data_IF_851575121998
#
_entry.id   IF_851575121998
#
_cell.length_a   1.000
_cell.length_b   1.000
_cell.length_c   1.000
_cell.angle_alpha   90.00
_cell.angle_beta   90.00
_cell.angle_gamma   90.00
#
_symmetry.space_group_name_H-M   'P 1'
#
loop_
_entity.id
_entity.type
_entity.pdbx_description
1 polymer ?
#
# COMPACT_ATOMS: atom_id res chain seq x y z
N UNK A 1 75.39 -32.83 0.42
CA UNK A 1 74.48 -32.03 0.05
C UNK A 1 73.32 -32.96 0.45
N UNK A 2 72.85 -32.26 1.34
CA UNK A 2 71.44 -33.53 1.83
C UNK A 2 70.69 -32.82 1.15
N UNK A 3 69.87 -34.31 0.83
CA UNK A 3 67.99 -33.74 -0.42
C UNK A 3 67.02 -33.25 0.78
N UNK A 4 66.67 -32.12 0.35
CA UNK A 4 65.70 -31.20 1.48
C UNK A 4 64.36 -31.82 0.67
N UNK A 5 63.78 -32.45 1.68
CA UNK A 5 62.13 -32.91 1.25
C UNK A 5 61.37 -31.75 1.59
N UNK A 6 60.76 -31.02 0.46
CA UNK A 6 60.09 -30.16 0.58
C UNK A 6 58.13 -30.96 0.98
N UNK A 7 57.87 -30.45 2.52
CA UNK A 7 56.02 -31.25 2.49
C UNK A 7 55.48 -30.56 1.36
N UNK A 8 55.12 -31.48 0.13
CA UNK A 8 53.83 -31.56 -0.78
C UNK A 8 52.66 -31.07 0.01
N UNK A 9 52.02 -30.14 -0.20
CA UNK A 9 50.86 -29.35 0.93
C UNK A 9 49.90 -30.37 0.08
N UNK A 10 48.91 -30.75 1.41
CA UNK A 10 47.75 -31.42 1.24
C UNK A 10 46.58 -30.97 0.26
N UNK A 11 46.48 -31.99 -0.89
CA UNK A 11 45.49 -31.63 -1.63
C UNK A 11 44.13 -31.26 -0.83
N UNK A 12 43.86 -30.06 -0.83
CA UNK A 12 42.11 -30.17 -0.34
C UNK A 12 41.24 -30.28 -0.70
N UNK A 13 40.58 -31.61 0.22
CA UNK A 13 39.84 -32.27 -0.09
C UNK A 13 38.18 -31.46 -0.68
N UNK A 14 37.41 -31.35 -1.50
CA UNK A 14 36.86 -31.07 -2.31
C UNK A 14 36.08 -31.19 -0.88
N UNK A 15 35.49 -29.72 -0.06
CA UNK A 15 34.64 -29.70 0.69
C UNK A 15 33.16 -30.03 0.08
N UNK A 16 32.42 -31.49 0.12
CA UNK A 16 31.13 -31.47 -0.08
C UNK A 16 30.32 -31.08 1.08
N UNK A 17 30.18 -29.60 0.81
CA UNK A 17 28.76 -29.08 1.67
C UNK A 17 27.84 -29.81 1.29
N UNK A 18 27.10 -30.28 1.67
CA UNK A 18 26.05 -31.18 1.02
C UNK A 18 24.62 -29.71 0.59
N UNK A 19 24.64 -29.63 -0.43
CA UNK A 19 23.91 -28.59 -1.57
C UNK A 19 22.17 -29.23 -0.67
N UNK A 20 21.68 -28.37 -0.22
CA UNK A 20 19.63 -28.79 0.55
C UNK A 20 19.44 -28.63 -1.22
N UNK A 21 18.63 -29.28 -0.90
CA UNK A 21 17.86 -29.71 -2.08
C UNK A 21 16.83 -28.37 -2.68
N UNK A 22 16.36 -28.00 -3.92
CA UNK A 22 15.78 -26.94 -4.13
C UNK A 22 14.46 -27.26 -3.87
N UNK A 23 13.78 -25.97 -3.61
CA UNK A 23 12.41 -25.36 -3.29
C UNK A 23 11.86 -24.98 -4.94
N UNK A 24 10.51 -24.85 -4.86
CA UNK A 24 10.00 -24.17 -5.87
C UNK A 24 8.94 -23.28 -5.30
N UNK A 25 8.41 -22.47 -6.11
CA UNK A 25 7.63 -20.87 -5.88
C UNK A 25 6.81 -20.57 -7.21
N UNK A 26 5.21 -20.47 -6.67
CA UNK A 26 4.52 -20.15 -8.07
C UNK A 26 3.23 -19.76 -7.25
N UNK A 27 2.23 -19.35 -8.28
CA UNK A 27 1.15 -19.63 -8.88
C UNK A 27 0.20 -19.48 -9.74
N UNK A 28 -0.42 -18.30 -9.59
CA UNK A 28 -1.32 -17.06 -10.41
C UNK A 28 -1.52 -15.98 -10.15
N UNK A 29 -1.67 -15.10 -11.43
CA UNK A 29 -2.17 -13.77 -11.52
C UNK A 29 -2.98 -13.58 -12.05
N UNK A 30 -4.39 -12.60 -11.84
CA UNK A 30 -5.49 -12.68 -12.97
C UNK A 30 -5.83 -11.07 -12.69
N UNK A 31 -6.80 -10.75 -13.71
CA UNK A 31 -7.48 -10.08 -13.79
C UNK A 31 -9.02 -9.88 -12.55
N UNK A 32 -8.41 -9.34 -11.81
CA UNK A 32 -9.59 -8.92 -10.88
C UNK A 32 -10.82 -7.97 -11.67
N UNK A 33 -12.27 -8.25 -12.15
CA UNK A 33 -12.93 -7.58 -12.65
C UNK A 33 -13.67 -6.72 -11.75
N UNK A 34 -13.85 -7.10 -10.52
CA UNK A 34 -14.67 -6.65 -10.10
C UNK A 34 -14.15 -5.61 -8.63
N UNK A 35 -12.66 -6.01 -8.64
CA UNK A 35 -11.84 -5.38 -7.62
C UNK A 35 -12.01 -5.64 -6.15
N UNK A 36 -12.34 -6.60 -5.88
CA UNK A 36 -13.09 -7.44 -4.72
C UNK A 36 -11.40 -8.37 -3.61
N UNK A 37 -10.42 -8.30 -4.62
CA UNK A 37 -9.09 -9.16 -4.25
C UNK A 37 -9.25 -10.52 -4.25
N UNK A 38 -10.54 -11.07 -4.59
CA UNK A 38 -10.64 -12.44 -4.55
C UNK A 38 -11.21 -13.09 -5.92
N UNK A 39 -9.75 -14.06 -6.56
CA UNK A 39 -10.65 -14.32 -7.94
C UNK A 39 -11.85 -15.38 -7.69
N UNK A 40 -12.18 -15.03 -8.89
CA UNK A 40 -13.71 -15.71 -8.78
C UNK A 40 -13.79 -16.28 -10.55
N UNK A 41 -15.22 -16.61 -10.22
CA UNK A 41 -15.73 -17.75 -12.13
C UNK A 41 -15.87 -16.60 -12.63
N UNK A 42 -14.64 -16.37 -14.21
CA UNK A 42 -15.21 -15.52 -14.97
C UNK A 42 -13.72 -13.87 -14.92
N UNK A 43 -12.80 -14.05 -14.00
CA UNK A 43 -11.89 -12.86 -14.16
C UNK A 43 -10.81 -14.37 -14.48
N UNK A 44 -10.25 -13.33 -15.31
CA UNK A 44 -9.40 -14.15 -16.73
C UNK A 44 -7.89 -14.06 -15.92
N UNK A 45 -7.29 -15.32 -16.21
CA UNK A 45 -5.82 -15.11 -16.15
C UNK A 45 -5.17 -13.87 -16.69
N UNK A 46 -4.19 -13.25 -15.98
CA UNK A 46 -3.32 -12.12 -16.43
C UNK A 46 -1.99 -12.21 -16.84
N UNK A 47 -1.75 -12.60 -17.88
CA UNK A 47 -0.05 -12.87 -18.73
C UNK A 47 0.75 -11.11 -18.51
N UNK A 48 1.63 -12.02 -18.76
CA UNK A 48 3.22 -10.82 -18.75
C UNK A 48 3.14 -9.70 -17.77
N UNK A 49 2.50 -10.13 -16.42
CA UNK A 49 3.18 -9.87 -15.51
C UNK A 49 4.41 -10.14 -14.98
N UNK A 50 5.52 -9.52 -14.59
CA UNK A 50 6.70 -9.67 -13.91
C UNK A 50 6.71 -10.25 -12.89
N UNK A 51 7.51 -11.25 -12.06
CA UNK A 51 7.65 -11.29 -10.62
C UNK A 51 8.92 -11.53 -10.60
N UNK A 52 9.48 -11.07 -9.35
CA UNK A 52 10.66 -10.82 -9.19
C UNK A 52 10.77 -11.45 -7.39
N UNK A 53 11.77 -12.75 -7.59
CA UNK A 53 11.97 -13.19 -6.06
C UNK A 53 13.27 -12.48 -5.85
N UNK A 54 12.82 -12.07 -4.59
CA UNK A 54 13.54 -11.24 -3.72
C UNK A 54 14.46 -12.39 -2.58
N UNK A 55 15.65 -12.26 -2.16
CA UNK A 55 15.93 -12.62 -0.77
C UNK A 55 16.60 -11.65 -0.32
N UNK A 56 15.49 -12.62 0.87
CA UNK A 56 15.85 -11.49 2.42
C UNK A 56 17.29 -12.28 3.13
N UNK A 57 18.56 -12.06 2.58
CA UNK A 57 19.66 -12.24 3.84
C UNK A 57 19.46 -11.43 4.94
N UNK A 58 19.29 -11.58 5.91
CA UNK A 58 20.38 -11.01 6.70
C UNK A 58 21.87 -10.59 7.11
N UNK A 59 21.66 -9.22 6.40
CA UNK A 59 23.62 -8.75 5.69
C UNK A 59 24.21 -8.44 7.65
N UNK A 60 23.93 -7.75 8.10
CA UNK A 60 24.29 -7.36 9.46
C UNK A 60 23.36 -7.35 10.33
N UNK A 61 23.53 -8.06 11.74
CA UNK A 61 23.17 -8.76 12.22
C UNK A 61 23.73 -8.02 13.70
N UNK A 62 23.55 -7.33 14.22
CA UNK A 62 23.87 -6.37 15.57
C UNK A 62 23.78 -7.47 16.75
N UNK A 63 24.49 -8.48 17.28
CA UNK A 63 24.74 -9.29 18.09
C UNK A 63 24.39 -8.59 19.85
N UNK A 64 24.45 -7.47 19.72
CA UNK A 64 24.04 -6.85 21.04
C UNK A 64 22.35 -6.69 20.97
N UNK A 65 21.71 -6.12 19.93
CA UNK A 65 20.18 -5.46 19.89
C UNK A 65 19.87 -6.39 19.35
N UNK A 66 19.69 -7.45 18.58
CA UNK A 66 19.39 -9.00 17.98
C UNK A 66 18.48 -7.75 16.33
N UNK A 67 19.31 -6.77 16.45
CA UNK A 67 18.62 -5.98 14.88
C UNK A 67 19.69 -6.28 13.92
N UNK A 68 18.82 -6.96 12.93
CA UNK A 68 19.39 -7.35 11.15
C UNK A 68 18.77 -6.34 10.30
N UNK A 69 19.98 -5.86 9.21
CA UNK A 69 19.71 -5.10 8.19
C UNK A 69 19.51 -6.00 7.56
N UNK A 70 17.90 -6.51 6.62
CA UNK A 70 17.44 -7.17 5.81
C UNK A 70 18.42 -6.35 4.56
N UNK A 71 19.00 -7.07 3.31
CA UNK A 71 19.19 -6.51 1.87
C UNK A 71 18.42 -7.12 1.03
N UNK A 72 17.46 -6.72 0.42
CA UNK A 72 16.64 -7.44 -0.71
C UNK A 72 17.37 -7.72 -1.81
N UNK A 73 18.38 -8.43 -2.33
CA UNK A 73 18.98 -9.09 -4.05
C UNK A 73 18.02 -9.68 -4.65
N UNK A 74 17.90 -9.39 -5.90
CA UNK A 74 17.44 -9.97 -6.63
C UNK A 74 17.82 -11.45 -6.80
N UNK A 75 16.78 -12.65 -6.77
CA UNK A 75 17.25 -14.03 -7.14
C UNK A 75 17.21 -14.33 -8.45
N UNK A 76 16.03 -13.53 -8.65
CA UNK A 76 15.28 -14.64 -10.06
C UNK A 76 14.24 -13.71 -10.34
N UNK A 77 13.21 -13.52 -11.82
CA UNK A 77 12.59 -12.73 -12.85
C UNK A 77 11.78 -14.34 -13.08
N UNK A 78 10.40 -13.96 -13.07
CA UNK A 78 9.75 -14.75 -14.25
C UNK A 78 8.51 -14.21 -14.36
N UNK A 79 8.06 -13.99 -15.90
CA UNK A 79 6.94 -13.63 -16.38
C UNK A 79 5.78 -14.50 -16.53
N UNK A 80 4.74 -14.03 -16.47
CA UNK A 80 3.03 -14.81 -16.44
C UNK A 80 2.97 -15.23 -17.57
N UNK A 81 2.86 -16.31 -17.69
CA UNK A 81 2.11 -17.02 -18.85
C UNK A 81 1.09 -16.91 -19.48
N UNK A 82 -0.05 -17.30 -20.41
CA UNK A 82 -0.93 -17.27 -20.71
C UNK A 82 -2.18 -17.70 -19.87
N UNK A 83 -1.92 -18.85 -19.25
CA UNK A 83 -3.06 -18.85 -18.19
C UNK A 83 -2.53 -18.50 -17.08
N UNK A 84 -1.78 -17.66 -16.61
CA UNK A 84 -1.51 -16.11 -15.44
C UNK A 84 -0.62 -17.15 -14.68
N UNK A 85 -0.21 -18.08 -14.79
CA UNK A 85 0.88 -18.84 -13.69
C UNK A 85 2.19 -18.43 -13.80
N UNK A 86 2.97 -18.15 -12.81
CA UNK A 86 4.11 -18.08 -12.91
C UNK A 86 4.93 -19.36 -12.28
N UNK A 87 6.28 -19.47 -12.03
CA UNK A 87 7.16 -20.65 -11.43
C UNK A 87 8.53 -20.33 -11.14
N UNK A 88 9.20 -19.88 -10.08
CA UNK A 88 10.88 -20.71 -9.71
C UNK A 88 10.80 -21.74 -9.25
N UNK A 89 11.74 -21.97 -10.22
CA UNK A 89 12.07 -23.30 -9.79
C UNK A 89 13.82 -23.56 -9.47
N UNK A 90 14.23 -24.52 -8.79
CA UNK A 90 15.27 -24.76 -8.45
C UNK A 90 15.51 -23.41 -7.07
N UNK A 91 14.96 -23.16 -6.34
CA UNK A 91 14.73 -22.32 -5.57
C UNK A 91 15.85 -22.99 -3.96
N UNK A 92 17.05 -21.90 -3.39
CA UNK A 92 17.58 -22.51 -2.16
C UNK A 92 16.96 -22.56 -1.26
N UNK A 93 17.10 -23.34 -0.18
CA UNK A 93 16.31 -22.96 1.00
C UNK A 93 16.76 -21.78 1.81
N UNK A 94 15.85 -20.66 2.38
CA UNK A 94 15.92 -19.38 2.89
C UNK A 94 14.68 -18.77 3.02
N UNK A 95 15.06 -16.63 3.13
CA UNK A 95 13.97 -16.06 3.52
C UNK A 95 13.76 -15.16 2.08
N UNK A 96 12.32 -14.72 1.79
CA UNK A 96 12.09 -14.51 0.81
C UNK A 96 11.25 -13.80 1.00
N UNK A 97 10.91 -12.74 -0.85
CA UNK A 97 9.88 -11.96 -0.98
C UNK A 97 9.35 -11.88 -1.82
N UNK A 98 8.13 -12.11 -2.56
CA UNK A 98 7.88 -11.91 -3.75
C UNK A 98 7.40 -9.73 -4.73
N UNK A 99 7.92 -9.60 -5.34
CA UNK A 99 7.31 -8.75 -6.47
C UNK A 99 6.51 -8.98 -7.69
N UNK A 100 5.45 -8.32 -6.83
CA UNK A 100 4.50 -7.96 -8.75
C UNK A 100 4.56 -6.99 -9.35
N UNK A 101 4.50 -6.69 -10.49
CA UNK A 101 4.88 -5.74 -11.45
C UNK A 101 3.97 -5.94 -12.61
N UNK A 102 2.77 -5.16 -12.18
CA UNK A 102 1.49 -5.16 -13.69
C UNK A 102 2.40 -4.04 -14.76
N UNK A 103 1.20 -4.41 -15.86
CA UNK A 103 1.31 -2.95 -16.45
C UNK A 103 1.25 -1.43 -16.19
N UNK A 104 1.33 -0.74 -16.65
CA UNK A 104 0.74 0.62 -16.43
C UNK A 104 -0.73 1.34 -16.54
N UNK A 105 -1.36 0.30 -17.00
CA UNK A 105 -2.96 0.24 -16.94
C UNK A 105 -3.74 -0.52 -15.94
N UNK A 106 -3.08 -1.52 -15.23
CA UNK A 106 -3.24 -2.26 -13.67
C UNK A 106 -3.21 -1.73 -12.62
N UNK A 107 -3.72 -1.86 -11.65
CA UNK A 107 -3.34 -1.74 -10.02
C UNK A 107 -3.17 -2.52 -9.62
N UNK A 108 -2.18 -2.97 -8.33
CA UNK A 108 -3.10 -4.72 -7.62
C UNK A 108 -4.08 -4.28 -6.88
N UNK A 109 -4.83 -5.27 -6.76
CA UNK A 109 -5.94 -4.91 -6.02
C UNK A 109 -5.66 -4.77 -4.41
N UNK A 110 -7.06 -5.66 -3.30
CA UNK A 110 -6.77 -5.71 -1.98
C UNK A 110 -6.06 -7.16 -1.76
N UNK A 111 -5.06 -7.03 -1.03
CA UNK A 111 -4.96 -8.17 -0.15
C UNK A 111 -5.39 -9.07 0.51
N UNK A 112 -5.27 -10.29 0.69
CA UNK A 112 -5.56 -10.80 1.85
C UNK A 112 -6.79 -10.54 2.24
N UNK A 113 -7.90 -11.14 1.35
CA UNK A 113 -9.16 -10.47 1.25
C UNK A 113 -10.15 -11.97 1.36
N UNK A 114 -10.86 -12.11 2.70
CA UNK A 114 -12.11 -12.98 2.98
C UNK A 114 -10.76 -14.04 3.80
N UNK A 115 -11.56 -14.97 3.53
CA UNK A 115 -11.08 -16.33 4.56
C UNK A 115 -10.55 -17.44 4.20
N UNK A 116 -10.84 -17.49 2.56
CA UNK A 116 -10.43 -18.44 1.52
C UNK A 116 -8.90 -18.34 0.73
N UNK A 117 -7.57 -18.46 1.49
CA UNK A 117 -5.80 -18.12 0.96
C UNK A 117 -5.87 -18.76 -0.10
N UNK A 118 -6.84 -19.67 -0.51
CA UNK A 118 -6.41 -20.25 -2.12
C UNK A 118 -6.76 -19.71 -3.47
N UNK A 119 -7.38 -18.32 -2.98
CA UNK A 119 -7.99 -17.66 -4.21
C UNK A 119 -8.13 -16.05 -3.30
N UNK A 120 -7.17 -15.85 -2.54
CA UNK A 120 -7.29 -14.15 -3.03
C UNK A 120 -5.71 -13.71 -3.12
N UNK A 121 -5.63 -12.22 -2.78
CA UNK A 121 -4.23 -11.80 -3.70
C UNK A 121 -3.63 -11.60 -2.33
N UNK A 122 -2.18 -12.32 -1.93
CA UNK A 122 -0.91 -12.26 -1.52
C UNK A 122 -0.75 -11.25 -1.30
N UNK A 123 0.04 -10.26 -2.47
CA UNK A 123 0.69 -9.27 -2.79
C UNK A 123 -0.27 -8.10 -2.82
N UNK A 124 0.03 -7.31 -1.23
CA UNK A 124 -0.41 -5.82 -1.18
C UNK A 124 0.23 -4.76 -1.67
N UNK A 125 -0.65 -3.82 -2.74
CA UNK A 125 -0.07 -2.71 -3.18
C UNK A 125 0.93 -1.87 -2.28
N UNK A 126 1.92 -1.34 -3.06
CA UNK A 126 3.38 -0.49 -2.42
C UNK A 126 3.08 0.88 -2.91
N UNK A 127 2.30 1.62 -2.13
CA UNK A 127 1.90 3.19 -2.29
C UNK A 127 0.84 3.55 -2.99
N UNK A 128 0.76 4.30 -4.23
CA UNK A 128 0.11 4.26 -5.34
C UNK A 128 1.03 4.04 -6.79
N UNK A 129 1.50 2.62 -6.48
CA UNK A 129 2.09 2.08 -8.03
C UNK A 129 1.38 1.07 -8.60
N UNK A 130 1.95 0.44 -9.63
CA UNK A 130 1.59 -0.84 -10.29
C UNK A 130 2.15 -2.09 -9.73
N UNK A 131 3.19 -1.63 -8.56
CA UNK A 131 3.82 -2.79 -7.73
C UNK A 131 2.95 -3.29 -6.50
N UNK A 132 3.25 -4.49 -6.44
CA UNK A 132 2.48 -5.21 -4.97
C UNK A 132 3.96 -6.01 -4.88
N UNK A 133 4.01 -6.35 -3.26
CA UNK A 133 4.95 -6.91 -2.54
C UNK A 133 3.99 -8.16 -1.36
N UNK A 134 4.50 -9.63 -1.63
CA UNK A 134 4.21 -10.55 -0.41
C UNK A 134 4.65 -9.93 0.97
N UNK A 135 4.21 -10.90 1.83
CA UNK A 135 4.84 -10.74 3.04
C UNK A 135 6.45 -11.15 2.70
N UNK A 136 7.04 -11.40 3.62
CA UNK A 136 8.35 -11.82 4.01
C UNK A 136 7.37 -13.34 4.19
N UNK A 137 8.57 -14.45 3.48
CA UNK A 137 7.86 -16.15 3.83
C UNK A 137 9.72 -16.73 3.83
N UNK A 138 9.55 -18.00 4.24
CA UNK A 138 10.70 -19.00 4.28
C UNK A 138 10.17 -19.87 3.38
N UNK A 139 11.51 -20.47 2.78
CA UNK A 139 11.70 -22.07 1.98
C UNK A 139 12.54 -23.14 2.55
N UNK A 140 12.28 -24.20 3.16
CA UNK A 140 12.75 -25.37 3.38
C UNK A 140 13.17 -26.18 1.94
N UNK A 141 14.04 -27.24 2.76
CA UNK A 141 14.77 -28.07 1.24
C UNK A 141 12.70 -28.66 1.27
N UNK A 142 13.53 -28.99 0.02
CA UNK A 142 12.06 -29.82 -0.84
C UNK A 142 11.08 -29.09 -1.00
N UNK A 143 10.94 -27.84 -0.45
CA UNK A 143 9.52 -27.05 0.04
C UNK A 143 8.43 -26.93 -1.50
N UNK A 144 7.33 -27.02 -1.57
CA UNK A 144 6.41 -26.56 -3.04
C UNK A 144 5.46 -25.58 -2.43
N UNK A 145 5.66 -24.37 -2.65
CA UNK A 145 4.88 -23.10 -2.37
C UNK A 145 4.08 -22.80 -3.59
N UNK A 146 2.82 -23.19 -3.91
CA UNK A 146 1.70 -22.96 -4.93
C UNK A 146 0.53 -22.01 -4.59
N UNK A 147 0.33 -20.95 -3.67
CA UNK A 147 -0.14 -20.43 -3.23
C UNK A 147 0.08 -18.77 -3.29
N UNK A 148 0.79 -17.84 -3.89
CA UNK A 148 1.68 -16.88 -4.03
C UNK A 148 0.86 -16.65 -5.50
N UNK A 149 -0.22 -15.74 -5.00
CA UNK A 149 -1.45 -15.06 -5.94
C UNK A 149 -1.56 -13.69 -5.61
N UNK A 150 -1.28 -13.35 -6.93
CA UNK A 150 -1.68 -11.88 -6.89
C UNK A 150 -2.69 -10.94 -8.12
N UNK A 151 -3.45 -10.25 -7.50
CA UNK A 151 -4.85 -9.76 -8.23
C UNK A 151 -4.63 -8.22 -8.86
N UNK A 152 -4.73 -8.16 -9.80
CA UNK A 152 -4.93 -6.63 -10.55
C UNK A 152 -6.00 -6.30 -11.44
N UNK A 153 -6.68 -4.91 -11.08
CA UNK A 153 -7.92 -4.38 -11.24
C UNK A 153 -7.24 -2.97 -11.95
N UNK A 154 -8.38 -2.21 -12.53
CA UNK A 154 -8.60 -1.05 -13.46
C UNK A 154 -8.23 -0.08 -12.22
N UNK A 155 -7.13 0.82 -12.27
CA UNK A 155 -7.19 2.07 -11.37
C UNK A 155 -8.36 2.76 -11.04
N UNK A 156 -8.62 3.24 -10.37
CA UNK A 156 -9.62 3.76 -9.38
C UNK A 156 -8.70 5.74 -9.41
N UNK A 157 -9.57 6.58 -9.40
CA UNK A 157 -9.16 8.07 -9.99
C UNK A 157 -10.24 8.84 -8.98
N UNK A 158 -9.16 9.61 -7.59
CA UNK A 158 -9.97 10.12 -6.86
C UNK A 158 -9.75 11.95 -7.33
N UNK A 159 -10.88 12.78 -7.59
CA UNK A 159 -10.55 14.21 -7.93
C UNK A 159 -11.69 14.73 -7.52
N UNK A 160 -10.88 16.43 -7.24
CA UNK A 160 -12.19 17.57 -7.03
C UNK A 160 -11.28 18.54 -7.27
N UNK A 161 -12.17 19.71 -6.42
CA UNK A 161 -11.89 20.92 -6.58
C UNK A 161 -12.20 21.07 -4.89
N UNK A 162 -11.46 21.99 -4.44
CA UNK A 162 -11.75 22.95 -3.07
C UNK A 162 -12.05 24.15 -3.54
N UNK A 163 -12.90 24.60 -2.75
CA UNK A 163 -13.43 26.06 -2.73
C UNK A 163 -14.16 27.32 -1.92
N UNK A 164 -14.28 28.64 -1.97
CA UNK A 164 -14.40 28.79 -0.98
C UNK A 164 -16.11 29.14 -1.20
N UNK A 165 -16.92 28.20 0.06
CA UNK A 165 -18.63 28.57 0.06
C UNK A 165 -18.96 29.90 1.13
N UNK A 166 -19.05 30.72 0.06
CA UNK A 166 -19.45 32.36 0.05
C UNK A 166 -20.74 32.04 1.05
N UNK A 167 -22.06 31.01 0.14
CA UNK A 167 -23.22 31.15 0.15
C UNK A 167 -23.32 29.84 1.38
N UNK A 168 -22.98 29.19 1.63
CA UNK A 168 -22.83 27.98 2.90
C UNK A 168 -23.74 27.18 2.57
N UNK A 169 -23.30 26.50 1.19
CA UNK A 169 -24.64 25.46 0.94
C UNK A 169 -23.96 24.00 0.38
N UNK A 170 -22.52 24.23 0.23
CA UNK A 170 -21.74 23.06 0.54
C UNK A 170 -21.81 23.06 -0.88
N UNK A 171 -22.07 23.35 -2.06
CA UNK A 171 -22.43 23.31 -3.78
C UNK A 171 -21.28 24.61 -4.06
N UNK A 172 -20.62 23.61 -5.09
CA UNK A 172 -19.87 24.98 -5.81
C UNK A 172 -20.53 25.67 -6.65
N UNK A 173 -20.51 27.12 -6.95
CA UNK A 173 -21.46 28.02 -7.12
C UNK A 173 -20.74 29.13 -8.27
N UNK A 174 -21.27 29.87 -9.24
CA UNK A 174 -20.91 30.56 -9.96
C UNK A 174 -20.21 31.76 -9.26
N UNK A 175 -19.04 32.06 -9.01
CA UNK A 175 -18.19 32.95 -8.49
C UNK A 175 -17.56 32.73 -7.08
N UNK A 176 -17.75 31.31 -6.56
CA UNK A 176 -17.57 30.87 -5.69
C UNK A 176 -15.68 30.95 -6.03
N UNK A 177 -14.75 31.26 -5.53
CA UNK A 177 -12.84 30.99 -6.16
C UNK A 177 -13.16 29.89 -5.48
N UNK A 178 -11.99 29.46 -6.17
CA UNK A 178 -11.01 28.20 -5.73
C UNK A 178 -10.21 28.48 -4.51
N UNK A 179 -9.62 27.65 -3.53
CA UNK A 179 -8.94 27.63 -2.47
C UNK A 179 -7.59 27.09 -2.84
N UNK A 180 -6.31 27.96 -3.00
CA UNK A 180 -5.52 26.65 -3.13
C UNK A 180 -4.72 26.52 -1.50
N UNK A 181 -3.61 25.48 -1.59
CA UNK A 181 -3.08 25.34 -1.12
C UNK A 181 -3.89 24.40 -0.05
N UNK A 182 -4.42 23.96 0.21
CA UNK A 182 -5.22 23.36 0.80
C UNK A 182 -4.89 21.56 1.03
N UNK A 183 -4.41 21.26 2.43
CA UNK A 183 -4.26 19.62 2.55
C UNK A 183 -5.03 18.77 2.20
N UNK A 184 -5.35 17.84 1.29
CA UNK A 184 -6.09 17.14 1.22
C UNK A 184 -5.72 15.53 1.54
N UNK A 185 -5.66 14.74 2.50
CA UNK A 185 -5.29 13.30 2.82
C UNK A 185 -6.15 12.61 2.60
N UNK A 186 -5.56 11.37 1.39
CA UNK A 186 -6.39 10.15 1.52
C UNK A 186 -6.48 8.97 2.13
N UNK A 187 -7.10 8.27 3.06
CA UNK A 187 -6.83 7.57 4.14
C UNK A 187 -7.90 6.17 3.53
N UNK A 188 -6.72 4.86 3.84
CA UNK A 188 -8.00 3.80 4.03
C UNK A 188 -8.90 3.83 4.53
N UNK A 189 -10.13 3.25 4.14
CA UNK A 189 -11.28 2.99 5.10
C UNK A 189 -11.02 1.49 5.82
N UNK A 190 -10.79 1.53 6.96
CA UNK A 190 -11.21 0.68 8.14
C UNK A 190 -12.62 -0.38 8.08
N UNK A 191 -12.57 -1.82 8.10
CA UNK A 191 -13.57 -2.37 8.33
C UNK A 191 -14.71 -2.71 8.90
N UNK A 192 -14.75 -1.28 9.60
CA UNK A 192 -15.71 -1.25 10.84
C UNK A 192 -15.09 0.17 10.91
N UNK A 193 -16.46 1.18 10.32
CA UNK A 193 -16.28 2.79 10.89
C UNK A 193 -16.67 3.07 11.59
N UNK A 194 -16.10 3.13 12.94
CA UNK A 194 -17.36 4.15 14.04
C UNK A 194 -16.48 5.48 14.32
N UNK A 195 -17.45 5.89 13.44
CA UNK A 195 -16.87 7.55 13.92
C UNK A 195 -17.44 8.25 15.40
N UNK A 196 -16.59 8.44 16.21
CA UNK A 196 -16.68 9.22 17.49
C UNK A 196 -16.19 10.22 17.92
N UNK A 197 -16.71 11.00 17.02
CA UNK A 197 -16.06 12.68 17.47
C UNK A 197 -16.07 13.34 19.15
N UNK A 198 -15.04 12.50 19.66
CA UNK A 198 -14.76 13.13 20.88
C UNK A 198 -13.65 14.36 20.80
N UNK A 199 -14.53 15.44 21.16
CA UNK A 199 -13.92 16.97 21.39
C UNK A 199 -13.25 16.96 23.19
N UNK A 200 -12.08 16.95 23.22
CA UNK A 200 -11.69 17.25 24.28
C UNK A 200 -11.39 18.59 24.40
N UNK A 201 -11.88 19.65 25.38
CA UNK A 201 -11.57 21.35 25.40
C UNK A 201 -10.09 21.52 25.65
N UNK A 202 -9.06 20.88 25.54
CA UNK A 202 -7.85 20.98 26.00
C UNK A 202 -6.62 20.49 25.61
N UNK A 203 -6.58 20.09 24.30
CA UNK A 203 -6.12 19.83 23.08
C UNK A 203 -6.28 20.09 21.65
N UNK A 204 -6.13 21.28 20.44
CA UNK A 204 -5.79 21.01 19.14
C UNK A 204 -5.88 20.16 18.65
N UNK A 205 -6.13 19.21 18.89
CA UNK A 205 -6.02 17.43 18.32
C UNK A 205 -7.62 16.82 18.33
N UNK A 206 -8.15 17.18 17.07
CA UNK A 206 -9.29 16.55 16.89
C UNK A 206 -8.59 14.74 16.95
N UNK A 207 -9.64 14.37 17.95
CA UNK A 207 -9.05 12.56 17.94
C UNK A 207 -10.04 11.90 16.88
N UNK A 208 -9.94 11.96 15.47
CA UNK A 208 -10.80 10.92 14.60
C UNK A 208 -10.74 9.23 15.14
N UNK A 209 -11.71 8.76 16.02
CA UNK A 209 -11.70 7.72 15.69
C UNK A 209 -12.48 6.92 14.71
N UNK A 210 -11.92 5.88 14.28
CA UNK A 210 -12.55 5.25 13.03
C UNK A 210 -11.57 5.58 11.45
N UNK A 211 -10.69 6.42 11.64
CA UNK A 211 -9.97 6.61 10.19
C UNK A 211 -9.05 5.61 10.01
N UNK A 212 -8.86 5.64 9.13
CA UNK A 212 -7.66 4.34 8.49
C UNK A 212 -6.24 5.09 8.20
N UNK A 213 -5.26 4.34 7.82
CA UNK A 213 -3.90 4.62 7.57
C UNK A 213 -3.96 5.82 6.47
N UNK A 214 -2.82 6.92 6.51
CA UNK A 214 -2.97 7.27 5.62
C UNK A 214 -2.74 6.84 4.46
N UNK A 215 -2.68 7.18 2.70
CA UNK A 215 -2.47 6.08 1.67
C UNK A 215 -1.59 6.98 0.90
N UNK A 216 -2.23 8.52 0.88
CA UNK A 216 -1.62 9.40 0.29
C UNK A 216 -1.88 11.27 0.83
N UNK A 217 -1.30 11.80 0.27
CA UNK A 217 -1.62 13.13 0.41
C UNK A 217 -1.54 14.07 -0.97
N UNK A 218 -2.06 15.31 -1.03
CA UNK A 218 -1.99 16.24 -2.31
C UNK A 218 -2.33 18.03 -1.54
N UNK A 219 -2.12 18.87 -2.06
CA UNK A 219 -2.04 19.97 -1.82
C UNK A 219 -3.02 20.85 -3.08
N UNK A 220 -3.73 20.98 -2.62
CA UNK A 220 -4.83 22.01 -3.91
C UNK A 220 -3.80 23.08 -5.01
N UNK A 221 -3.87 22.89 -6.00
CA UNK A 221 -3.37 23.81 -7.18
C UNK A 221 -4.08 25.31 -7.48
N UNK A 222 -3.50 26.24 -8.23
CA UNK A 222 -4.19 27.30 -8.01
C UNK A 222 -5.40 27.71 -8.62
N UNK A 223 -6.15 26.24 -9.01
CA UNK A 223 -7.48 26.28 -9.28
C UNK A 223 -8.28 25.80 -8.16
N UNK A 224 -7.67 25.22 -6.94
CA UNK A 224 -8.33 24.20 -6.12
C UNK A 224 -8.42 22.62 -6.18
N UNK A 225 -7.94 22.39 -7.74
CA UNK A 225 -7.40 21.46 -7.79
C UNK A 225 -6.86 20.43 -7.46
N UNK A 226 -7.29 18.79 -7.08
CA UNK A 226 -6.43 18.18 -6.18
C UNK A 226 -7.04 16.42 -7.46
N UNK A 227 -5.91 15.44 -7.19
CA UNK A 227 -5.93 14.27 -8.08
C UNK A 227 -5.27 13.49 -6.85
N UNK A 228 -6.26 11.97 -6.82
CA UNK A 228 -5.33 10.71 -6.50
C UNK A 228 -5.94 9.80 -7.96
N UNK A 229 -4.28 9.33 -8.06
CA UNK A 229 -4.60 8.44 -9.34
C UNK A 229 -3.68 6.58 -8.80
N UNK A 230 -4.37 5.66 -9.84
CA UNK A 230 -3.50 4.34 -9.25
C UNK A 230 -4.09 3.64 -8.35
N UNK A 231 -5.25 4.49 -7.63
CA UNK A 231 -5.68 3.65 -6.47
C UNK A 231 -6.56 2.12 -6.67
N UNK A 232 -5.66 1.30 -5.75
CA UNK A 232 -6.78 0.16 -6.03
C UNK A 232 -7.94 0.27 -5.34
N UNK A 233 -9.19 -0.35 -6.46
CA UNK A 233 -10.45 -0.53 -6.13
C UNK A 233 -10.71 -0.80 -4.58
N UNK A 234 -11.81 -0.48 -4.26
CA UNK A 234 -12.00 -0.04 -2.57
C UNK A 234 -12.90 1.25 -1.82
N UNK A 235 -12.93 0.76 -0.23
CA UNK A 235 -13.14 2.19 0.45
C UNK A 235 -12.53 2.73 0.74
N UNK A 236 -12.64 4.43 0.57
CA UNK A 236 -11.87 4.97 0.84
C UNK A 236 -12.45 6.50 1.93
N UNK A 237 -11.80 7.55 2.25
CA UNK A 237 -12.12 7.88 3.86
C UNK A 237 -11.03 9.76 2.71
N UNK A 238 -11.28 10.68 2.89
CA UNK A 238 -11.03 11.88 2.33
C UNK A 238 -10.98 12.80 3.84
N UNK A 239 -9.58 13.18 4.17
CA UNK A 239 -9.59 14.01 5.18
C UNK A 239 -9.03 15.56 4.58
N UNK A 240 -9.83 16.35 4.18
CA UNK A 240 -9.67 17.96 4.16
C UNK A 240 -8.75 18.41 5.40
N UNK A 241 -7.82 19.43 5.11
CA UNK A 241 -7.39 20.13 6.72
C UNK A 241 -7.23 21.89 5.98
N UNK A 242 -8.34 22.11 6.42
CA UNK A 242 -8.69 23.35 6.70
C UNK A 242 -7.35 24.73 6.80
N UNK A 243 -7.14 25.26 5.79
CA UNK A 243 -5.71 26.39 6.36
C UNK A 243 -6.18 27.32 7.06
N UNK A 244 -5.08 27.76 8.04
CA UNK A 244 -5.67 29.49 9.03
C UNK A 244 -6.60 30.25 8.12
N UNK A 245 -7.75 30.43 8.92
CA UNK A 245 -8.56 31.40 8.71
C UNK A 245 -9.62 30.84 8.07
N UNK A 246 -10.06 29.69 8.11
CA UNK A 246 -11.08 29.23 7.17
C UNK A 246 -11.69 27.81 8.56
N UNK A 247 -12.64 27.18 7.84
CA UNK A 247 -13.22 25.84 8.54
C UNK A 247 -14.11 25.11 7.25
N UNK A 248 -14.67 24.20 7.65
CA UNK A 248 -16.03 23.47 6.84
C UNK A 248 -16.34 23.72 7.58
N UNK A 249 -17.78 23.13 6.83
CA UNK A 249 -19.28 23.33 7.53
C UNK A 249 -20.09 21.80 7.73
N UNK A 250 -19.08 21.05 7.41
CA UNK A 250 -19.55 19.62 7.23
C UNK A 250 -18.66 18.91 8.17
N UNK A 251 -18.41 17.60 8.25
CA UNK A 251 -17.37 16.61 8.36
C UNK A 251 -16.02 17.11 7.54
N UNK A 252 -14.76 17.07 8.32
CA UNK A 252 -13.59 17.31 8.00
C UNK A 252 -13.37 15.79 6.74
N UNK A 253 -14.01 14.94 7.28
CA UNK A 253 -13.95 13.42 6.48
C UNK A 253 -15.23 13.43 6.29
N UNK A 254 -14.76 13.04 4.89
CA UNK A 254 -15.83 12.06 3.43
C UNK A 254 -15.70 10.83 3.74
N UNK A 255 -16.68 9.98 3.66
CA UNK A 255 -16.79 8.78 3.20
C UNK A 255 -16.48 8.31 1.62
N UNK A 256 -16.10 7.87 1.30
CA UNK A 256 -16.11 7.32 -0.32
C UNK A 256 -16.46 6.34 -0.09
N UNK A 257 -17.94 5.61 -0.83
CA UNK A 257 -18.08 4.51 -0.81
C UNK A 257 -17.41 3.36 -1.77
N UNK A 258 -17.47 2.00 -1.71
CA UNK A 258 -16.47 1.33 -2.57
C UNK A 258 -16.62 1.91 -3.94
N UNK A 259 -15.15 1.95 -4.15
CA UNK A 259 -15.13 2.43 -5.63
C UNK A 259 -14.49 1.47 -6.69
N UNK A 260 -15.30 1.48 -7.15
CA UNK A 260 -15.38 0.02 -8.44
C UNK A 260 -14.16 0.30 -9.70
N UNK A 261 -13.62 -1.54 -9.59
CA UNK A 261 -12.54 -0.94 -10.95
C UNK A 261 -13.00 0.19 -12.43
N UNK A 262 -12.04 0.72 -12.26
CA UNK A 262 -11.85 2.14 -13.69
C UNK A 262 -12.65 3.48 -12.90
N UNK A 263 -13.24 3.05 -11.50
CA UNK A 263 -13.92 4.23 -11.61
C UNK A 263 -13.06 5.60 -11.35
N UNK A 264 -14.03 6.40 -11.87
CA UNK A 264 -13.55 8.48 -11.57
C UNK A 264 -14.81 8.90 -10.88
N UNK A 265 -14.48 9.55 -9.15
CA UNK A 265 -15.01 9.68 -8.49
C UNK A 265 -14.97 11.17 -8.18
N UNK A 266 -15.72 12.23 -8.09
CA UNK A 266 -15.75 13.80 -7.46
C UNK A 266 -15.52 13.57 -6.07
N UNK A 267 -15.29 14.18 -5.31
CA UNK A 267 -15.17 14.54 -3.68
C UNK A 267 -14.67 16.29 -3.38
N UNK A 268 -15.20 16.77 -3.67
CA UNK A 268 -16.04 18.58 -3.71
C UNK A 268 -15.71 18.74 -2.11
N UNK A 269 -15.09 19.92 -1.53
CA UNK A 269 -15.45 20.22 -0.36
C UNK A 269 -14.82 22.13 -0.43
N UNK A 270 -16.24 22.05 0.04
CA UNK A 270 -17.00 23.78 0.39
C UNK A 270 -16.07 24.44 1.86
N UNK A 271 -15.32 25.53 1.79
CA UNK A 271 -14.82 25.96 3.05
C UNK A 271 -15.50 27.78 3.34
N UNK A 272 -15.80 28.01 4.53
CA UNK A 272 -16.21 29.01 4.80
C UNK A 272 -14.86 30.00 5.66
N UNK A 273 -14.71 30.94 5.19
CA UNK A 273 -13.87 32.03 5.61
C UNK A 273 -14.18 32.49 7.61
N UNK A 274 -13.61 32.89 8.79
CA UNK A 274 -13.41 32.79 9.67
C UNK A 274 -13.81 34.55 9.82
N UNK A 275 -15.05 34.11 10.26
CA UNK A 275 -15.03 36.29 10.53
C UNK A 275 -14.10 36.70 11.58
N UNK A 276 -13.64 37.76 11.85
CA UNK A 276 -12.76 38.50 12.49
C UNK A 276 -13.31 38.70 14.20
N UNK A 277 -14.82 38.61 14.43
CA UNK A 277 -14.95 38.27 15.43
C UNK A 277 -14.50 37.44 16.54
N UNK A 278 -13.91 35.76 15.96
CA UNK A 278 -13.54 34.60 16.72
C UNK A 278 -11.77 34.82 16.48
N UNK A 279 -11.48 35.63 16.36
CA UNK A 279 -9.53 35.82 16.72
C UNK A 279 -9.78 36.13 18.31
N UNK A 280 -9.71 35.13 19.06
CA UNK A 280 -8.64 34.68 19.75
C UNK A 280 -7.72 33.83 18.70
N UNK A 281 -6.33 34.01 19.30
CA UNK A 281 -5.22 33.10 18.13
C UNK A 281 -5.29 31.29 18.75
N UNK A 282 -6.22 30.90 18.06
CA UNK A 282 -6.57 29.39 18.02
C UNK A 282 -5.11 29.08 17.13
N UNK A 283 -4.29 28.18 18.16
CA UNK A 283 -3.29 27.35 17.84
C UNK A 283 -3.78 26.55 15.96
N UNK A 284 -2.96 26.49 15.14
CA UNK A 284 -3.22 25.91 14.15
C UNK A 284 -3.65 24.53 15.09
N UNK A 285 -5.03 23.81 14.07
CA UNK A 285 -5.17 22.48 14.73
C UNK A 285 -3.90 21.31 14.73
N UNK A 286 -3.50 21.21 15.12
CA UNK A 286 -2.69 20.19 15.31
C UNK A 286 -3.53 18.88 15.15
N UNK A 287 -3.55 18.04 13.84
CA UNK A 287 -4.55 16.97 13.28
C UNK A 287 -2.48 16.34 13.68
N UNK A 288 -2.96 15.33 14.63
CA UNK A 288 -1.94 13.91 14.32
C UNK A 288 -3.02 12.65 14.16
N UNK A 289 -1.99 12.37 13.27
CA UNK A 289 -2.62 10.95 12.81
C UNK A 289 -2.39 9.82 14.06
N UNK A 290 -3.58 9.68 14.99
CA UNK A 290 -2.66 8.73 15.89
C UNK A 290 -3.45 7.14 15.53
N UNK A 291 -2.84 6.87 15.06
CA UNK A 291 -3.20 5.11 14.57
C UNK A 291 -3.42 3.89 16.23
N UNK A 292 -4.16 4.03 16.68
CA UNK A 292 -3.30 2.99 17.99
C UNK A 292 -3.39 2.12 17.36
N UNK A 293 -2.18 1.38 18.04
CA UNK A 293 -1.42 -0.07 18.30
C UNK A 293 -2.36 -0.71 18.96
N UNK A 294 -2.96 -1.90 18.46
CA UNK A 294 -3.86 -2.80 19.37
C UNK A 294 -2.69 -3.75 19.40
N UNK A 295 -2.64 -4.06 20.57
CA UNK A 295 -1.73 -4.76 21.51
C UNK A 295 -2.84 -5.60 20.93
N UNK A 296 -2.34 -6.93 20.74
CA UNK A 296 -2.94 -8.66 20.69
C UNK A 296 -2.30 -9.01 22.29
N UNK A 297 -3.65 -9.13 22.83
CA UNK A 297 -3.34 -10.15 23.89
C UNK A 297 -3.72 -11.55 23.26
#
# INVERSE_FOLDING_TARGET
ATPTNTPVPPTATPTNTPTLPPAMIGDMVWHDLNGNGQRSDGEPPLQGVTVTLYSMVARDVNMVTGAATVTNTVVATAVTALDGRYAFTAVTPGAYRLAFMGSAALVPTACNQGADDTIDSDACQIGLTTVSESPAFTLTAHQQQQQWDAGFAQPVTVQSHVYIDQNRNNQPDAGEPPLPNVTVILLDSPASVRLRAQTTPKANAVFMHGVGPERARAVTNANGDYTFTQLAPGTYQLMIVPPAGFTMLSSDLLLLSPLAPGETVGAQAGLVALQPTNLQEEPEPTYRLYVPFIWLE
#
